data_IF_154405724446
#
_entry.id   IF_154405724446
#
_cell.length_a   1.000
_cell.length_b   1.000
_cell.length_c   1.000
_cell.angle_alpha   90.00
_cell.angle_beta   90.00
_cell.angle_gamma   90.00
#
_symmetry.space_group_name_H-M   'P 1'
#
loop_
_entity.id
_entity.type
_entity.pdbx_description
1 polymer ?
#
# COMPACT_ATOMS: atom_id res chain seq x y z
N UNK A 1 0.18 -13.56 -24.35
CA UNK A 1 1.19 -13.57 -23.23
C UNK A 1 1.15 -12.06 -23.10
N UNK A 2 0.91 -10.98 -24.16
CA UNK A 2 1.26 -9.94 -24.00
C UNK A 2 0.14 -9.02 -22.97
N UNK A 3 -0.81 -9.57 -23.01
CA UNK A 3 -2.25 -9.30 -22.05
C UNK A 3 -2.11 -10.18 -20.48
N UNK A 4 -1.49 -10.89 -20.22
CA UNK A 4 -1.26 -11.30 -18.83
C UNK A 4 0.06 -10.67 -18.19
N UNK A 5 1.11 -10.09 -18.77
CA UNK A 5 1.92 -9.48 -18.71
C UNK A 5 1.94 -7.84 -18.00
N UNK A 6 0.67 -7.24 -19.21
CA UNK A 6 0.48 -5.48 -18.92
C UNK A 6 -0.65 -6.18 -17.15
N UNK A 7 -1.66 -7.10 -17.68
CA UNK A 7 -2.74 -7.17 -15.88
C UNK A 7 -1.84 -7.23 -14.67
N UNK A 8 -0.91 -7.95 -14.52
CA UNK A 8 0.04 -8.41 -13.58
C UNK A 8 0.87 -7.10 -13.35
N UNK A 9 1.68 -6.15 -14.28
CA UNK A 9 2.08 -4.79 -13.70
C UNK A 9 1.23 -3.91 -12.93
N UNK A 10 -0.51 -4.25 -13.73
CA UNK A 10 -1.34 -3.72 -13.07
C UNK A 10 -1.89 -4.10 -11.20
N UNK A 11 -1.67 -5.05 -10.94
CA UNK A 11 -2.21 -5.75 -9.67
C UNK A 11 -0.60 -5.32 -8.90
N UNK A 12 0.16 -5.25 -9.58
CA UNK A 12 1.61 -4.78 -8.90
C UNK A 12 1.86 -3.42 -8.40
N UNK A 13 0.77 -2.73 -9.35
CA UNK A 13 1.02 -1.20 -9.11
C UNK A 13 -0.27 -0.82 -8.07
N UNK A 14 -1.33 -1.55 -7.69
CA UNK A 14 -2.69 -1.59 -6.69
C UNK A 14 -1.23 -2.27 -4.99
N UNK A 15 -0.92 -2.85 -5.49
CA UNK A 15 -0.05 -3.23 -4.27
C UNK A 15 1.01 -2.25 -3.46
N UNK A 16 1.78 -2.26 -4.69
CA UNK A 16 2.58 -0.60 -4.35
C UNK A 16 2.17 1.00 -4.00
N UNK A 17 0.65 0.84 -4.19
CA UNK A 17 -0.06 2.37 -4.24
C UNK A 17 -0.54 2.35 -2.26
N UNK A 18 -0.87 0.79 -2.70
CA UNK A 18 -1.50 0.85 -1.08
C UNK A 18 -0.48 0.93 0.20
N UNK A 19 1.01 0.37 0.13
CA UNK A 19 1.80 0.12 0.44
C UNK A 19 2.95 2.01 0.57
N UNK A 20 2.63 2.19 -0.27
CA UNK A 20 3.91 3.80 -1.01
C UNK A 20 4.17 4.17 0.76
N UNK A 21 3.16 4.67 2.33
CA UNK A 21 3.22 5.52 2.90
C UNK A 21 4.98 4.72 3.56
N UNK A 22 5.23 3.43 3.33
CA UNK A 22 6.27 2.96 3.47
C UNK A 22 7.90 3.43 2.89
N UNK A 23 7.59 4.02 1.82
CA UNK A 23 8.79 4.39 1.09
C UNK A 23 9.11 5.60 1.55
N UNK A 24 7.97 6.03 2.28
CA UNK A 24 8.56 8.02 2.89
C UNK A 24 9.52 7.97 3.88
N UNK A 25 10.14 8.97 4.20
CA UNK A 25 11.20 8.99 5.27
C UNK A 25 10.75 8.50 6.41
N UNK A 26 9.60 8.67 7.15
CA UNK A 26 8.71 8.14 8.30
C UNK A 26 8.66 6.46 8.31
N UNK A 27 8.54 6.58 7.34
CA UNK A 27 7.56 4.94 7.13
C UNK A 27 9.28 4.05 7.04
N UNK A 28 10.06 4.63 6.46
CA UNK A 28 11.70 4.21 6.72
C UNK A 28 12.64 4.36 7.31
N UNK A 29 12.33 5.31 8.13
CA UNK A 29 12.54 5.53 10.06
C UNK A 29 12.14 4.22 10.73
N UNK A 30 10.81 3.97 10.56
CA UNK A 30 10.18 2.96 11.57
C UNK A 30 10.45 1.63 11.03
N UNK A 31 10.83 1.37 9.78
CA UNK A 31 11.10 -0.20 9.15
C UNK A 31 12.89 -0.19 9.67
N UNK A 32 13.51 0.45 9.56
CA UNK A 32 14.32 0.67 9.97
C UNK A 32 15.36 0.34 11.60
N UNK A 33 13.90 1.01 12.53
CA UNK A 33 13.85 0.73 13.79
C UNK A 33 14.85 2.13 14.06
N UNK A 34 15.05 2.96 13.57
CA UNK A 34 15.13 4.28 13.95
C UNK A 34 14.54 5.46 14.87
N UNK A 35 13.16 4.73 14.96
CA UNK A 35 12.32 5.66 15.96
C UNK A 35 11.84 4.50 16.62
N UNK A 36 11.69 4.86 17.99
CA UNK A 36 10.81 4.64 19.38
C UNK A 36 9.26 5.09 19.06
N UNK A 37 8.40 4.21 19.90
CA UNK A 37 7.22 4.28 20.03
C UNK A 37 6.45 5.55 20.73
N UNK A 38 7.33 6.27 21.87
CA UNK A 38 7.12 7.21 22.16
C UNK A 38 7.51 8.52 21.13
N UNK A 39 8.37 8.59 20.55
CA UNK A 39 8.50 9.37 19.48
C UNK A 39 7.21 9.09 18.36
N UNK A 40 7.33 8.53 18.31
CA UNK A 40 6.17 8.33 17.22
C UNK A 40 4.69 8.60 17.84
N UNK A 41 4.28 8.40 19.26
CA UNK A 41 3.01 8.81 19.98
C UNK A 41 3.22 10.61 20.04
N UNK A 42 4.64 10.80 20.04
CA UNK A 42 4.42 12.16 20.28
C UNK A 42 4.20 12.68 18.70
N UNK A 43 4.63 12.41 17.66
CA UNK A 43 4.61 12.80 16.45
C UNK A 43 2.68 12.64 16.23
N UNK A 44 2.57 11.58 16.75
CA UNK A 44 1.12 11.54 16.03
C UNK A 44 0.24 12.70 16.63
N UNK A 45 0.70 12.90 17.92
CA UNK A 45 -0.40 13.76 19.04
C UNK A 45 -0.17 15.78 18.27
N UNK A 46 1.39 15.84 18.14
CA UNK A 46 2.04 16.92 17.67
C UNK A 46 1.55 17.57 16.01
N UNK A 47 1.26 16.09 15.30
CA UNK A 47 0.60 16.50 13.68
C UNK A 47 -0.95 15.80 13.64
N UNK A 48 -1.39 15.84 14.55
CA UNK A 48 -2.90 15.35 14.49
C UNK A 48 -2.93 14.18 13.67
N UNK A 49 -2.29 13.41 13.65
CA UNK A 49 -1.65 12.06 12.27
C UNK A 49 -3.16 11.00 12.38
N UNK A 50 -4.57 11.11 12.33
CA UNK A 50 -5.30 10.22 12.00
C UNK A 50 -5.44 9.37 10.69
N UNK A 51 -4.86 8.74 10.66
CA UNK A 51 -4.85 8.03 8.93
C UNK A 51 -6.21 7.08 9.02
N UNK A 52 -6.87 7.18 7.96
CA UNK A 52 -8.15 6.27 7.42
C UNK A 52 -7.54 5.56 6.75
N UNK A 53 -8.44 4.21 6.93
CA UNK A 53 -8.56 2.71 6.18
C UNK A 53 -9.08 3.52 5.20
N UNK A 54 -8.12 2.71 4.05
CA UNK A 54 -8.83 3.01 2.68
C UNK A 54 -8.88 1.58 2.08
N UNK A 55 -10.05 1.10 0.98
CA UNK A 55 -10.84 0.18 0.47
C UNK A 55 -9.51 -1.03 0.24
N UNK A 56 -9.91 -2.19 0.59
CA UNK A 56 -8.99 -2.97 -0.44
C UNK A 56 -9.05 -2.84 -1.35
N UNK A 57 -10.10 -2.73 -2.37
CA UNK A 57 -10.79 -3.02 -3.77
C UNK A 57 -10.88 -4.85 -4.08
N UNK A 58 -11.05 -5.41 -3.07
CA UNK A 58 -11.34 -7.25 -3.01
C UNK A 58 -12.15 -7.74 -4.03
N UNK A 59 -13.36 -7.41 -4.54
CA UNK A 59 -14.09 -7.68 -5.74
C UNK A 59 -13.42 -6.94 -7.10
N UNK A 60 -13.06 -5.93 -6.77
CA UNK A 60 -12.66 -5.50 -7.94
C UNK A 60 -11.28 -6.02 -8.63
N UNK A 61 -10.38 -6.59 -7.55
CA UNK A 61 -9.18 -7.08 -8.01
C UNK A 61 -9.52 -8.80 -8.49
N UNK A 62 -10.48 -9.10 -7.84
CA UNK A 62 -10.99 -10.54 -8.50
C UNK A 62 -11.93 -10.84 -9.32
N UNK A 63 -12.29 -9.83 -9.92
CA UNK A 63 -13.16 -9.26 -11.28
C UNK A 63 -11.95 -9.84 -12.27
N UNK A 64 -10.72 -8.96 -12.05
CA UNK A 64 -9.93 -8.50 -12.70
C UNK A 64 -9.07 -9.86 -13.30
N UNK A 65 -8.74 -10.09 -12.33
CA UNK A 65 -8.06 -11.98 -12.37
C UNK A 65 -8.78 -12.52 -13.20
N UNK A 66 -10.05 -12.37 -12.37
CA UNK A 66 -11.25 -13.28 -13.64
C UNK A 66 -11.19 -13.48 -14.68
N UNK A 67 -11.19 -11.76 -15.38
CA UNK A 67 -11.10 -11.79 -16.67
C UNK A 67 -9.66 -11.87 -17.47
N UNK A 68 -8.73 -12.42 -16.81
CA UNK A 68 -7.06 -13.16 -17.18
C UNK A 68 -7.47 -14.49 -17.28
N UNK A 69 -8.17 -15.12 -16.66
CA UNK A 69 -8.15 -16.54 -16.34
C UNK A 69 -9.48 -16.81 -17.75
N UNK A 70 -10.60 -16.38 -17.45
CA UNK A 70 -11.32 -16.61 -18.85
C UNK A 70 -11.48 -15.98 -20.01
N UNK A 71 -10.77 -15.56 -20.17
CA UNK A 71 -10.24 -14.65 -21.27
C UNK A 71 -9.40 -15.25 -22.51
#
# INVERSE_FOLDING_TARGET
MQQKCYKRKTLQKIVNERYAGWNSELGQHILQGKTSLETLAQLVQQKDLAPKPVSGQQEYLENLVNQVIYS
#
